data_IF_870737493279
#
_entry.id   IF_870737493279
#
_cell.length_a   1.000
_cell.length_b   1.000
_cell.length_c   1.000
_cell.angle_alpha   90.00
_cell.angle_beta   90.00
_cell.angle_gamma   90.00
#
_symmetry.space_group_name_H-M   'P 1'
#
loop_
_entity.id
_entity.type
_entity.pdbx_description
1 polymer ?
#
# COMPACT_ATOMS: atom_id res chain seq x y z
N UNK A 1 -20.46 -51.58 38.66
CA UNK A 1 -19.70 -51.65 37.29
C UNK A 1 -20.38 -51.08 36.14
N UNK A 2 -21.58 -51.57 35.86
CA UNK A 2 -22.41 -51.30 34.75
C UNK A 2 -22.82 -50.25 34.50
N UNK A 3 -23.29 -49.06 34.88
CA UNK A 3 -23.36 -47.68 34.92
C UNK A 3 -21.84 -47.26 34.90
N UNK A 4 -20.95 -46.68 35.04
CA UNK A 4 -19.57 -46.50 34.69
C UNK A 4 -19.43 -46.86 33.34
N UNK A 5 -19.79 -47.63 32.95
CA UNK A 5 -19.53 -48.13 31.33
C UNK A 5 -20.38 -47.72 30.71
N UNK A 6 -21.66 -47.20 30.67
CA UNK A 6 -22.82 -46.95 29.73
C UNK A 6 -22.25 -45.28 29.76
N UNK A 7 -21.56 -44.54 30.73
CA UNK A 7 -21.70 -42.78 30.49
C UNK A 7 -20.16 -42.94 29.68
N UNK A 8 -19.39 -43.59 29.77
CA UNK A 8 -18.26 -43.19 28.81
C UNK A 8 -18.57 -43.72 27.22
N UNK A 9 -19.26 -44.74 26.77
CA UNK A 9 -19.45 -45.23 25.53
C UNK A 9 -20.30 -44.09 25.36
N UNK A 10 -21.42 -42.95 25.90
CA UNK A 10 -22.52 -42.24 25.53
C UNK A 10 -21.64 -40.69 25.28
N UNK A 11 -20.34 -40.90 26.40
CA UNK A 11 -19.65 -39.18 26.09
C UNK A 11 -18.37 -39.75 24.65
N UNK A 12 -17.84 -40.47 24.40
CA UNK A 12 -17.06 -41.68 23.61
C UNK A 12 -17.80 -40.91 22.09
N UNK A 13 -18.81 -41.57 21.88
CA UNK A 13 -20.29 -41.44 20.71
C UNK A 13 -20.15 -39.70 20.78
N UNK A 14 -20.60 -38.99 21.52
CA UNK A 14 -20.48 -37.42 21.43
C UNK A 14 -19.15 -37.02 21.14
N UNK A 15 -18.40 -37.44 21.57
CA UNK A 15 -16.46 -36.96 20.73
C UNK A 15 -16.50 -36.81 20.02
N UNK A 16 -16.55 -38.58 19.35
CA UNK A 16 -16.38 -39.16 17.90
C UNK A 16 -17.46 -38.59 17.03
N UNK A 17 -18.76 -38.26 17.28
CA UNK A 17 -19.95 -36.95 16.23
C UNK A 17 -18.83 -36.10 15.75
N UNK A 18 -19.02 -35.18 17.43
CA UNK A 18 -18.08 -34.06 17.22
C UNK A 18 -17.06 -33.97 16.41
N UNK A 19 -16.22 -35.29 16.30
CA UNK A 19 -14.78 -35.45 15.36
C UNK A 19 -15.08 -35.87 14.16
N UNK A 20 -15.83 -36.40 13.48
CA UNK A 20 -16.69 -36.76 12.25
C UNK A 20 -17.28 -35.04 11.67
N UNK A 21 -18.08 -34.34 12.53
CA UNK A 21 -18.24 -33.14 11.93
C UNK A 21 -17.20 -32.22 11.67
N UNK A 22 -15.99 -32.54 12.67
CA UNK A 22 -14.92 -31.64 12.34
C UNK A 22 -14.08 -31.72 11.49
N UNK A 23 -14.16 -33.30 10.70
CA UNK A 23 -13.51 -34.02 9.83
C UNK A 23 -14.39 -34.00 8.48
N UNK A 24 -15.68 -33.40 8.76
CA UNK A 24 -16.37 -32.90 7.41
C UNK A 24 -15.82 -32.02 6.30
N UNK A 25 -15.36 -32.11 5.01
CA UNK A 25 -14.93 -31.44 4.42
C UNK A 25 -15.81 -30.35 4.11
N UNK A 26 -17.15 -30.64 3.55
CA UNK A 26 -18.48 -29.67 3.85
C UNK A 26 -18.35 -28.31 5.12
N UNK A 27 -18.05 -29.00 6.31
CA UNK A 27 -18.53 -28.39 7.50
C UNK A 27 -16.89 -27.32 7.34
N UNK A 28 -15.89 -27.59 7.38
CA UNK A 28 -14.70 -26.82 6.85
C UNK A 28 -14.55 -25.92 6.42
N UNK A 29 -15.34 -26.01 4.94
CA UNK A 29 -15.86 -25.29 4.00
C UNK A 29 -16.25 -23.62 4.73
N UNK A 30 -17.39 -24.61 5.08
CA UNK A 30 -18.33 -23.22 6.18
C UNK A 30 -17.61 -22.16 7.13
N UNK A 31 -17.17 -23.01 7.57
CA UNK A 31 -15.90 -22.37 8.87
C UNK A 31 -15.18 -21.42 8.32
N UNK A 32 -14.60 -21.41 7.23
CA UNK A 32 -13.00 -20.94 6.67
C UNK A 32 -13.78 -19.63 5.88
N UNK A 33 -14.84 -19.74 5.50
CA UNK A 33 -15.06 -18.55 4.65
C UNK A 33 -15.82 -17.45 6.02
N UNK A 34 -16.54 -18.22 6.83
CA UNK A 34 -16.85 -17.48 8.17
C UNK A 34 -16.07 -17.01 9.16
N UNK A 35 -14.65 -17.57 9.17
CA UNK A 35 -13.45 -16.53 9.42
C UNK A 35 -13.11 -15.80 8.57
N UNK A 36 -12.68 -15.86 7.61
CA UNK A 36 -12.48 -14.28 6.94
C UNK A 36 -13.64 -13.53 6.71
N UNK A 37 -14.76 -13.24 7.08
CA UNK A 37 -16.07 -12.49 7.35
C UNK A 37 -15.80 -11.90 8.71
N UNK A 38 -15.35 -12.97 9.68
CA UNK A 38 -15.79 -12.43 10.91
C UNK A 38 -14.37 -11.54 10.88
N UNK A 39 -12.95 -11.68 10.07
CA UNK A 39 -11.66 -10.69 10.29
C UNK A 39 -12.44 -9.41 9.33
N UNK A 40 -12.45 -9.54 8.08
CA UNK A 40 -13.11 -8.87 7.30
C UNK A 40 -14.04 -7.52 8.42
N UNK A 41 -15.52 -8.22 8.65
CA UNK A 41 -15.90 -7.86 9.82
C UNK A 41 -15.41 -6.71 10.84
N UNK A 42 -14.55 -7.28 11.72
CA UNK A 42 -13.57 -6.98 12.42
C UNK A 42 -12.72 -5.47 12.04
N UNK A 43 -12.22 -5.78 11.02
CA UNK A 43 -11.26 -4.84 10.14
C UNK A 43 -11.99 -3.40 9.26
N UNK A 44 -13.37 -3.76 9.39
CA UNK A 44 -14.18 -2.90 8.45
C UNK A 44 -14.87 -2.11 9.66
N UNK A 45 -15.19 -2.19 10.66
CA UNK A 45 -15.91 -2.00 11.91
C UNK A 45 -14.51 -1.08 12.73
N UNK A 46 -13.50 -1.52 12.62
CA UNK A 46 -12.39 -0.60 13.56
C UNK A 46 -11.41 -0.05 12.73
N UNK A 47 -11.57 0.20 11.45
CA UNK A 47 -10.97 0.89 10.48
C UNK A 47 -10.71 2.36 10.83
N UNK A 48 -10.35 3.56 10.97
CA UNK A 48 -10.17 4.80 11.54
C UNK A 48 -9.40 5.49 10.53
N UNK A 49 -10.15 5.89 9.51
CA UNK A 49 -9.72 6.86 8.50
C UNK A 49 -10.39 8.35 8.68
N UNK A 50 -9.53 9.58 9.15
CA UNK A 50 -10.21 10.61 9.62
C UNK A 50 -10.48 11.79 8.49
N UNK A 51 -9.83 11.42 7.41
CA UNK A 51 -10.35 12.37 6.22
C UNK A 51 -10.59 11.23 4.82
N UNK A 52 -11.25 11.59 3.74
CA UNK A 52 -11.42 10.94 2.70
C UNK A 52 -10.49 11.34 1.91
N UNK A 53 -9.96 10.06 0.98
CA UNK A 53 -8.72 10.47 0.25
C UNK A 53 -9.24 10.99 -1.18
N UNK A 54 -8.69 12.17 -1.75
CA UNK A 54 -9.07 12.05 -3.53
C UNK A 54 -9.26 10.87 -4.35
N UNK A 55 -8.59 10.56 -4.17
CA UNK A 55 -8.20 9.02 -5.00
C UNK A 55 -9.39 8.20 -5.16
N UNK A 56 -10.34 8.50 -3.57
CA UNK A 56 -11.47 7.84 -3.72
C UNK A 56 -12.38 8.53 -5.22
N UNK A 57 -12.15 9.28 -5.38
CA UNK A 57 -13.34 10.24 -6.31
C UNK A 57 -12.70 9.93 -7.96
N UNK A 58 -11.51 9.74 -7.88
CA UNK A 58 -10.85 9.60 -9.40
C UNK A 58 -10.99 7.92 -9.47
N UNK A 59 -11.19 6.94 -9.26
CA UNK A 59 -11.13 5.39 -9.07
C UNK A 59 -12.35 5.31 -10.14
N UNK A 60 -12.67 4.70 -10.97
CA UNK A 60 -13.99 4.29 -11.87
C UNK A 60 -14.57 2.60 -10.73
N UNK A 61 -15.14 3.12 -9.74
CA UNK A 61 -15.19 1.58 -9.21
C UNK A 61 -16.04 0.87 -10.17
N UNK A 62 -16.60 0.95 -11.06
CA UNK A 62 -17.35 0.16 -11.63
C UNK A 62 -16.63 -1.19 -12.33
N UNK A 63 -14.63 -0.87 -12.69
CA UNK A 63 -14.07 -1.97 -12.92
C UNK A 63 -13.66 -3.43 -12.01
N UNK A 64 -13.39 -4.22 -12.95
CA UNK A 64 -13.80 -5.33 -13.06
C UNK A 64 -12.40 -5.68 -12.11
N UNK A 65 -11.19 -5.51 -12.58
CA UNK A 65 -10.06 -5.66 -11.81
C UNK A 65 -9.38 -4.06 -11.32
N UNK A 66 -9.26 -3.81 -10.29
CA UNK A 66 -8.82 -2.75 -9.81
C UNK A 66 -7.80 -3.31 -9.20
N UNK A 67 -6.61 -2.23 -9.23
CA UNK A 67 -5.11 -2.28 -8.57
C UNK A 67 -4.77 -1.13 -7.79
N UNK A 68 -4.98 -0.91 -6.10
CA UNK A 68 -4.81 0.22 -5.61
C UNK A 68 -3.19 0.42 -5.27
N UNK A 69 -2.71 0.72 -6.20
CA UNK A 69 -0.90 0.52 -6.04
C UNK A 69 -0.43 1.88 -4.91
N UNK A 70 1.13 1.55 -4.40
CA UNK A 70 1.44 3.02 -3.73
C UNK A 70 2.42 2.48 -2.88
N UNK A 71 3.69 3.49 -2.65
CA UNK A 71 4.31 3.18 -1.45
C UNK A 71 4.21 2.37 -0.28
N UNK A 72 4.66 1.74 0.59
CA UNK A 72 4.16 1.00 1.90
C UNK A 72 4.10 2.18 2.52
N UNK A 73 3.22 2.37 3.50
CA UNK A 73 3.07 3.03 4.85
C UNK A 73 2.21 4.11 4.83
N UNK A 74 1.81 4.72 2.75
CA UNK A 74 0.74 5.44 3.07
C UNK A 74 -0.77 4.77 3.14
N UNK A 75 -1.23 4.15 3.49
CA UNK A 75 -2.37 3.51 4.07
C UNK A 75 -3.36 3.00 3.42
N UNK A 76 -3.02 2.22 2.14
CA UNK A 76 -3.17 1.20 1.21
C UNK A 76 -4.83 0.41 1.44
N UNK A 77 -4.63 -0.74 2.92
CA UNK A 77 -5.05 -1.27 3.68
C UNK A 77 -6.53 -0.62 3.67
N UNK A 78 -6.35 0.51 5.08
CA UNK A 78 -7.44 1.46 5.56
C UNK A 78 -7.88 2.35 4.18
N UNK A 79 -7.41 2.55 3.23
CA UNK A 79 -8.03 3.17 2.12
C UNK A 79 -8.96 2.33 1.56
N UNK A 80 -8.94 0.84 1.59
CA UNK A 80 -10.17 0.14 0.81
C UNK A 80 -11.21 -0.81 2.01
N UNK A 81 -10.29 -0.31 3.22
CA UNK A 81 -11.21 -1.17 4.69
C UNK A 81 -12.36 0.27 4.99
N UNK A 82 -11.72 1.65 4.67
CA UNK A 82 -12.41 2.95 4.42
C UNK A 82 -13.13 2.76 3.49
N UNK A 83 -13.51 2.40 2.27
CA UNK A 83 -14.09 2.24 0.98
C UNK A 83 -15.70 1.51 1.26
N UNK A 84 -15.07 0.06 1.70
CA UNK A 84 -15.90 -1.01 2.52
C UNK A 84 -16.83 -0.47 3.46
N UNK A 85 -16.45 0.43 4.48
CA UNK A 85 -17.19 0.99 6.01
C UNK A 85 -18.02 2.65 5.28
N UNK A 86 -17.74 2.93 4.23
CA UNK A 86 -18.56 3.82 3.68
C UNK A 86 -19.31 3.37 2.14
N UNK A 87 -19.78 1.98 1.73
CA UNK A 87 -20.31 1.35 1.42
C UNK A 87 -21.31 0.86 1.99
N UNK A 88 -20.98 -0.05 3.07
CA UNK A 88 -21.96 -0.47 4.03
C UNK A 88 -22.42 0.21 5.09
N UNK A 89 -22.12 1.56 4.91
CA UNK A 89 -23.25 2.62 5.47
C UNK A 89 -24.40 3.39 4.36
N UNK A 90 -23.77 3.57 3.12
CA UNK A 90 -24.62 3.72 2.60
C UNK A 90 -25.77 2.53 2.01
N UNK A 91 -24.94 1.17 1.72
CA UNK A 91 -25.97 0.09 1.69
C UNK A 91 -25.66 -1.41 1.86
N UNK A 92 -26.52 -1.54 3.03
CA UNK A 92 -25.89 -2.70 4.21
C UNK A 92 -26.26 -3.67 3.54
N UNK A 93 -27.37 -4.02 2.54
CA UNK A 93 -27.43 -5.15 2.13
C UNK A 93 -26.13 -5.95 0.80
N UNK A 94 -25.78 -4.73 -0.11
CA UNK A 94 -24.75 -4.90 -0.69
C UNK A 94 -23.02 -5.77 -0.22
N UNK A 95 -22.97 -4.69 1.36
CA UNK A 95 -21.98 -5.54 2.04
C UNK A 95 -21.90 -7.02 2.05
N UNK A 96 -22.96 -7.56 2.10
CA UNK A 96 -22.30 -8.88 2.55
C UNK A 96 -21.64 -9.49 2.04
N UNK A 97 -21.79 -8.98 0.57
CA UNK A 97 -21.06 -9.43 -0.81
C UNK A 97 -19.84 -9.28 -1.28
N UNK A 98 -19.09 -8.71 -0.27
CA UNK A 98 -18.00 -7.81 -0.29
C UNK A 98 -16.96 -8.86 0.88
N UNK A 99 -16.10 -9.28 0.85
CA UNK A 99 -14.73 -10.04 1.33
C UNK A 99 -13.58 -9.43 1.38
N UNK A 100 -12.77 -9.43 2.56
CA UNK A 100 -11.56 -9.01 2.63
C UNK A 100 -10.50 -10.16 2.52
N UNK A 101 -9.39 -10.61 1.97
CA UNK A 101 -8.31 -11.02 2.65
C UNK A 101 -7.10 -10.69 2.40
N UNK A 102 -6.37 -11.46 3.02
CA UNK A 102 -5.07 -10.80 2.73
C UNK A 102 -3.87 -12.27 2.65
N UNK A 103 -2.78 -12.44 2.16
CA UNK A 103 -2.11 -13.67 2.01
C UNK A 103 -1.10 -13.49 2.96
N UNK A 104 -1.00 -13.05 3.67
CA UNK A 104 -0.35 -13.54 5.05
C UNK A 104 -1.13 -14.10 5.61
N UNK A 105 -2.33 -14.64 5.33
CA UNK A 105 -2.81 -15.43 6.00
C UNK A 105 -2.53 -17.31 5.49
N UNK A 106 -1.79 -18.36 6.87
CA UNK A 106 -1.54 -19.43 6.38
C UNK A 106 -2.53 -20.07 5.55
N UNK A 107 -3.63 -19.72 5.35
CA UNK A 107 -4.59 -20.22 4.27
C UNK A 107 -4.05 -20.38 3.14
N UNK A 108 -3.44 -19.56 2.72
CA UNK A 108 -2.75 -19.55 1.52
C UNK A 108 -1.15 -20.33 0.86
N UNK A 109 -0.87 -20.59 2.04
CA UNK A 109 -0.06 -21.81 2.18
C UNK A 109 -0.12 -23.16 0.99
N UNK A 110 -1.93 -23.59 1.30
CA UNK A 110 -2.03 -24.41 0.86
C UNK A 110 -3.55 -24.70 -0.90
N UNK A 111 -3.49 -23.72 -0.10
CA UNK A 111 -4.74 -22.91 -0.59
C UNK A 111 -4.63 -21.64 -2.17
N UNK A 112 -5.30 -21.37 -3.12
CA UNK A 112 -4.99 -20.56 -3.99
C UNK A 112 -6.28 -19.80 -3.75
N UNK A 113 -5.89 -18.87 -4.40
CA UNK A 113 -7.11 -17.64 -4.27
C UNK A 113 -8.36 -18.16 -5.78
N UNK A 114 -7.94 -18.78 -6.75
CA UNK A 114 -9.14 -19.06 -7.41
C UNK A 114 -10.13 -20.29 -6.55
N UNK A 115 -9.38 -21.07 -5.82
CA UNK A 115 -10.02 -22.09 -5.04
C UNK A 115 -11.18 -21.13 -4.24
N UNK A 116 -10.70 -20.13 -3.38
CA UNK A 116 -11.49 -19.44 -2.32
C UNK A 116 -12.35 -18.40 -3.14
N UNK A 117 -12.26 -17.73 -4.38
CA UNK A 117 -13.06 -17.02 -4.73
C UNK A 117 -13.94 -17.63 -5.20
N UNK A 118 -14.05 -19.21 -5.88
CA UNK A 118 -14.54 -19.93 -6.18
C UNK A 118 -15.95 -19.85 -5.42
N UNK A 119 -15.37 -20.65 -3.82
CA UNK A 119 -16.26 -21.05 -2.80
C UNK A 119 -17.00 -19.45 -2.40
N UNK A 120 -16.34 -18.48 -2.48
CA UNK A 120 -16.87 -17.04 -2.35
C UNK A 120 -18.06 -16.55 -3.15
N UNK A 121 -17.92 -16.68 -4.26
CA UNK A 121 -18.70 -16.55 -5.43
C UNK A 121 -19.58 -17.75 -5.51
N UNK A 122 -19.90 -18.53 -4.96
CA UNK A 122 -21.15 -20.05 -4.74
C UNK A 122 -21.82 -19.80 -3.37
N UNK A 123 -21.30 -18.23 -2.44
CA UNK A 123 -22.21 -18.12 -1.43
C UNK A 123 -22.23 -16.66 -1.84
N UNK A 124 -22.78 -16.50 -3.22
CA UNK A 124 -23.50 -15.11 -3.55
C UNK A 124 -22.25 -13.71 -3.41
N UNK A 125 -21.09 -14.15 -3.38
CA UNK A 125 -19.78 -12.95 -3.06
C UNK A 125 -20.11 -12.31 -4.65
N UNK A 126 -19.40 -10.68 -4.49
CA UNK A 126 -19.31 -10.04 -5.67
C UNK A 126 -18.32 -9.04 -5.69
N UNK A 127 -17.55 -8.20 -4.36
CA UNK A 127 -16.45 -7.82 -4.34
C UNK A 127 -15.54 -8.90 -3.93
N UNK A 128 -14.21 -8.89 -4.36
CA UNK A 128 -12.67 -9.74 -3.33
C UNK A 128 -12.03 -8.52 -3.35
N UNK A 129 -11.88 -8.19 -1.76
CA UNK A 129 -10.64 -7.31 -1.36
C UNK A 129 -9.21 -8.35 -1.48
N UNK A 130 -8.33 -7.86 -2.48
CA UNK A 130 -7.19 -9.18 -2.16
C UNK A 130 -5.76 -8.08 -1.64
N UNK A 131 -5.42 -8.45 -0.25
CA UNK A 131 -4.53 -7.71 0.18
C UNK A 131 -3.08 -8.35 0.24
N UNK A 132 -1.54 -8.34 -0.39
CA UNK A 132 -0.64 -8.74 -0.36
C UNK A 132 -0.23 -9.87 -1.14
N UNK A 133 -1.20 -9.94 -1.98
CA UNK A 133 -1.05 -11.16 -3.19
C UNK A 133 0.19 -11.29 -3.86
N UNK A 134 1.34 -10.26 -3.88
CA UNK A 134 2.52 -10.74 -4.34
C UNK A 134 3.34 -11.47 -3.87
N UNK A 135 2.87 -11.95 -2.83
CA UNK A 135 3.85 -13.16 -1.79
C UNK A 135 3.43 -14.16 -2.77
N UNK A 136 2.38 -14.46 -3.31
CA UNK A 136 2.19 -15.66 -4.13
C UNK A 136 2.77 -15.21 -5.31
N UNK A 137 4.19 -16.65 -5.59
CA UNK A 137 4.56 -16.56 -6.93
C UNK A 137 3.78 -16.50 -8.72
N UNK A 138 2.34 -16.86 -8.23
CA UNK A 138 1.57 -16.84 -9.25
C UNK A 138 0.21 -15.90 -9.38
N UNK A 139 0.29 -14.75 -8.54
CA UNK A 139 -1.11 -13.95 -8.20
C UNK A 139 -0.88 -13.51 -9.33
N UNK A 140 -0.70 -13.35 -10.09
CA UNK A 140 -0.90 -12.60 -11.56
C UNK A 140 -1.91 -13.65 -12.28
N UNK A 141 -1.14 -14.93 -12.64
CA UNK A 141 -2.05 -15.50 -13.14
C UNK A 141 -3.46 -16.21 -12.50
N UNK A 142 -2.97 -16.29 -11.19
CA UNK A 142 -4.80 -16.84 -10.46
C UNK A 142 -5.24 -15.45 -10.12
N UNK A 143 -5.04 -14.12 -10.36
CA UNK A 143 -6.18 -12.74 -10.67
C UNK A 143 -6.77 -13.10 -12.17
N UNK A 144 -5.76 -13.31 -13.18
CA UNK A 144 -6.29 -13.61 -14.27
C UNK A 144 -7.62 -14.72 -14.50
N UNK A 145 -7.59 -15.70 -13.81
CA UNK A 145 -8.03 -16.85 -13.80
C UNK A 145 -9.44 -16.41 -12.68
N UNK A 146 -9.22 -15.80 -11.63
CA UNK A 146 -10.43 -15.19 -11.26
C UNK A 146 -11.36 -14.30 -12.18
N UNK A 147 -10.47 -13.25 -12.36
CA UNK A 147 -11.51 -12.55 -13.45
C UNK A 147 -12.15 -12.94 -14.92
N UNK A 148 -11.23 -13.86 -15.14
CA UNK A 148 -12.33 -14.76 -16.77
C UNK A 148 -12.96 -15.86 -15.89
N UNK A 149 -12.86 -16.31 -14.82
CA UNK A 149 -13.96 -17.56 -14.70
C UNK A 149 -14.81 -16.96 -13.93
N UNK A 150 -15.01 -16.02 -13.29
CA UNK A 150 -16.09 -15.30 -12.65
C UNK A 150 -16.10 -14.04 -13.30
N UNK A 151 -17.48 -14.01 -14.56
CA UNK A 151 -17.61 -12.81 -15.42
C UNK A 151 -18.21 -11.38 -13.90
N UNK A 152 -19.48 -12.05 -13.01
CA UNK A 152 -19.55 -11.45 -11.98
C UNK A 152 -18.62 -10.78 -10.91
N UNK A 153 -17.87 -11.13 -10.65
CA UNK A 153 -16.72 -11.10 -9.48
C UNK A 153 -15.93 -9.53 -10.01
N UNK A 154 -16.29 -8.97 -9.21
CA UNK A 154 -15.02 -7.34 -9.02
C UNK A 154 -13.77 -8.39 -7.81
N UNK A 155 -12.47 -7.44 -8.84
CA UNK A 155 -11.77 -7.94 -7.46
C UNK A 155 -10.81 -6.67 -7.45
N UNK A 156 -10.41 -6.13 -6.44
CA UNK A 156 -9.61 -4.73 -5.64
C UNK A 156 -8.64 -5.57 -5.76
N UNK A 157 -7.51 -5.38 -5.57
CA UNK A 157 -6.20 -5.78 -4.59
C UNK A 157 -5.05 -5.03 -4.65
N UNK A 158 -4.21 -4.76 -3.57
CA UNK A 158 -3.42 -3.92 -3.11
C UNK A 158 -2.03 -4.39 -3.93
N UNK A 159 -1.60 -3.37 -4.89
CA UNK A 159 0.07 -3.85 -4.96
C UNK A 159 0.97 -2.84 -4.48
N UNK A 160 2.34 -2.95 -4.72
CA UNK A 160 3.44 -2.34 -4.13
C UNK A 160 3.83 -1.47 -5.38
N UNK A 161 4.34 -0.30 -4.72
CA UNK A 161 4.70 0.85 -5.76
C UNK A 161 5.84 0.24 -6.65
N UNK A 162 6.64 -0.43 -6.43
CA UNK A 162 7.54 -1.51 -7.29
C UNK A 162 7.16 -2.54 -8.22
N UNK A 163 5.83 -2.94 -8.13
CA UNK A 163 5.03 -3.51 -9.02
C UNK A 163 5.18 -3.05 -10.43
N UNK A 164 5.28 -3.13 -11.59
CA UNK A 164 5.34 -3.09 -13.02
C UNK A 164 4.17 -3.94 -13.92
N UNK A 165 2.44 -3.46 -13.23
CA UNK A 165 1.47 -4.58 -13.35
C UNK A 165 1.38 -4.87 -14.60
N UNK A 166 1.35 -3.78 -15.80
CA UNK A 166 0.97 -3.91 -16.72
C UNK A 166 2.11 -4.18 -17.95
N UNK A 167 3.36 -3.88 -17.52
CA UNK A 167 4.45 -3.69 -18.43
C UNK A 167 5.39 -5.22 -18.24
N UNK A 168 4.83 -5.81 -16.63
CA UNK A 168 5.77 -6.71 -16.04
C UNK A 168 5.11 -8.23 -16.46
N UNK A 169 3.55 -8.27 -16.70
CA UNK A 169 2.49 -8.98 -16.29
C UNK A 169 1.57 -9.32 -17.15
N UNK A 170 1.55 -10.19 -18.38
CA UNK A 170 1.28 -10.44 -18.86
C UNK A 170 -0.37 -10.85 -19.18
N UNK A 171 -0.72 -11.64 -18.19
CA UNK A 171 -1.37 -12.34 -17.61
C UNK A 171 -2.85 -11.19 -17.38
N UNK A 172 -2.29 -10.02 -16.18
CA UNK A 172 -2.95 -8.85 -16.32
C UNK A 172 -3.24 -7.41 -16.95
N UNK A 173 -1.81 -7.75 -17.48
CA UNK A 173 -1.62 -6.15 -18.16
C UNK A 173 -2.99 -5.44 -18.76
N UNK A 174 -3.47 -6.29 -19.76
CA UNK A 174 -4.85 -5.87 -20.74
C UNK A 174 -5.59 -5.78 -19.79
N UNK A 175 -5.71 -6.57 -18.51
CA UNK A 175 -7.23 -6.25 -17.81
C UNK A 175 -7.60 -5.23 -16.51
N UNK A 176 -5.87 -4.98 -16.11
CA UNK A 176 -5.53 -4.68 -14.92
C UNK A 176 -5.86 -2.75 -15.07
N UNK A 177 -6.56 -2.03 -13.88
CA UNK A 177 -6.98 -0.49 -14.03
C UNK A 177 -5.81 -0.15 -12.87
N UNK A 178 -4.77 -0.21 -12.86
CA UNK A 178 -4.08 0.58 -11.99
C UNK A 178 -4.19 2.14 -11.08
N UNK A 179 -4.02 2.27 -9.89
CA UNK A 179 -4.66 4.17 -9.49
C UNK A 179 -3.81 3.71 -8.12
N UNK A 180 -2.76 5.06 -8.22
CA UNK A 180 -1.75 5.74 -7.31
C UNK A 180 -2.25 5.85 -6.04
N UNK A 181 -2.08 5.45 -4.76
CA UNK A 181 -2.47 5.92 -3.92
C UNK A 181 -1.10 6.76 -3.33
N UNK A 182 -0.86 7.57 -2.64
CA UNK A 182 0.13 8.51 -2.35
C UNK A 182 -0.18 8.51 -0.68
N UNK A 183 0.92 9.46 -0.28
CA UNK A 183 0.46 9.94 1.62
C UNK A 183 -0.17 10.93 1.58
N UNK A 184 -0.14 11.18 2.49
CA UNK A 184 -0.82 12.55 2.32
C UNK A 184 -0.57 13.89 1.76
N UNK A 185 -1.14 14.92 1.11
CA UNK A 185 -1.22 15.73 0.70
C UNK A 185 -1.39 16.96 1.63
N UNK A 186 -0.68 17.87 1.80
CA UNK A 186 -0.83 19.25 2.77
C UNK A 186 -1.97 19.45 2.75
N UNK A 187 -2.99 19.70 1.82
CA UNK A 187 -4.91 19.27 2.27
C UNK A 187 -5.13 18.82 2.99
N UNK A 188 -4.77 17.47 3.05
CA UNK A 188 -5.76 16.10 3.05
C UNK A 188 -4.91 16.13 4.82
N UNK A 189 -3.48 16.38 5.00
CA UNK A 189 -3.30 16.24 5.99
C UNK A 189 -3.65 17.35 7.20
N UNK A 190 -4.24 18.34 6.88
CA UNK A 190 -4.78 19.69 7.56
C UNK A 190 -6.40 19.23 7.61
N UNK A 191 -6.45 18.41 6.81
CA UNK A 191 -8.39 17.96 6.84
C UNK A 191 -8.20 16.75 7.68
N UNK A 192 -7.08 15.62 8.11
CA UNK A 192 -7.06 14.89 8.86
C UNK A 192 -6.57 15.27 10.56
N UNK A 193 -5.73 16.07 10.71
CA UNK A 193 -5.15 16.83 12.28
C UNK A 193 -6.47 17.73 12.50
N UNK A 194 -6.81 18.61 12.03
CA UNK A 194 -8.26 19.89 12.67
C UNK A 194 -9.98 19.50 12.55
N UNK A 195 -9.72 18.58 11.94
CA UNK A 195 -11.57 17.77 11.29
C UNK A 195 -11.69 18.85 10.14
N UNK A 196 -11.07 19.51 9.41
CA UNK A 196 -11.64 20.18 8.49
C UNK A 196 -11.77 19.09 7.29
N UNK A 197 -12.70 20.56 6.02
CA UNK A 197 -13.07 20.02 4.85
C UNK A 197 -13.12 21.15 4.08
N UNK A 198 -11.60 21.09 3.72
CA UNK A 198 -10.83 21.95 2.54
C UNK A 198 -10.85 21.43 1.30
N UNK A 199 -11.85 22.09 0.37
CA UNK A 199 -11.76 21.98 -0.67
C UNK A 199 -11.00 21.35 -1.55
N UNK A 200 -10.93 20.56 -2.68
CA UNK A 200 -10.17 20.60 -3.92
C UNK A 200 -10.07 21.67 -4.70
N UNK A 201 -9.31 22.24 -5.43
CA UNK A 201 -8.82 23.18 -6.31
C UNK A 201 -7.92 22.52 -7.75
N UNK A 202 -8.51 22.58 -8.67
CA UNK A 202 -7.50 22.11 -10.36
C UNK A 202 -6.46 23.26 -10.07
N UNK A 203 -5.11 22.45 -10.81
CA UNK A 203 -4.13 23.60 -10.92
C UNK A 203 -4.56 24.78 -11.44
N UNK A 204 -5.68 24.66 -13.00
CA UNK A 204 -6.12 25.94 -13.01
C UNK A 204 -6.68 26.76 -12.61
N UNK A 205 -7.65 26.70 -11.60
CA UNK A 205 -7.92 26.95 -10.61
C UNK A 205 -6.85 27.97 -9.46
N UNK A 206 -6.09 27.50 -9.49
CA UNK A 206 -4.68 28.33 -8.25
C UNK A 206 -4.46 28.94 -9.16
N UNK A 207 -4.15 28.68 -10.58
CA UNK A 207 -3.02 29.77 -11.47
C UNK A 207 -4.21 30.87 -11.74
N UNK A 208 -5.30 31.16 -12.04
CA UNK A 208 -6.70 32.03 -12.44
C UNK A 208 -6.91 32.71 -10.71
N UNK A 209 -6.75 32.36 -9.90
CA UNK A 209 -7.66 32.44 -8.49
C UNK A 209 -7.11 32.47 -7.21
N UNK A 210 -5.57 32.19 -7.03
CA UNK A 210 -4.93 31.85 -6.05
C UNK A 210 -5.07 32.52 -4.94
N UNK A 211 -5.18 34.12 -5.16
CA UNK A 211 -5.29 34.88 -4.47
C UNK A 211 -6.67 35.18 -3.70
N UNK A 212 -7.91 35.38 -4.44
CA UNK A 212 -9.35 34.92 -3.67
C UNK A 212 -9.31 33.35 -3.36
N UNK A 213 -8.72 31.94 -3.39
CA UNK A 213 -8.44 31.12 -2.93
C UNK A 213 -7.82 31.34 -1.65
N UNK A 214 -6.88 31.42 -1.60
CA UNK A 214 -6.03 32.04 -0.15
C UNK A 214 -6.03 32.58 0.76
N UNK A 215 -6.94 33.46 0.33
CA UNK A 215 -8.22 34.69 1.17
C UNK A 215 -8.92 33.81 1.74
N UNK A 216 -9.75 32.61 1.47
CA UNK A 216 -11.15 32.20 1.19
C UNK A 216 -9.93 30.77 2.59
N UNK A 217 -9.35 30.06 2.43
CA UNK A 217 -8.59 29.32 3.24
C UNK A 217 -7.70 29.97 4.62
N UNK A 218 -7.28 31.33 4.63
CA UNK A 218 -6.88 32.02 5.75
C UNK A 218 -7.95 32.88 6.48
N UNK A 219 -9.03 32.54 6.39
CA UNK A 219 -10.17 33.14 7.06
C UNK A 219 -10.68 31.48 8.19
N UNK A 220 -10.76 30.47 7.33
CA UNK A 220 -10.49 29.27 8.41
C UNK A 220 -9.51 29.21 9.20
N UNK A 221 -8.10 28.77 8.61
CA UNK A 221 -6.95 28.78 9.32
C UNK A 221 -5.63 29.15 8.73
N UNK A 222 -4.87 28.77 9.16
CA UNK A 222 -3.31 29.36 9.28
C UNK A 222 -2.83 28.45 8.41
N UNK A 223 -2.69 28.28 7.36
CA UNK A 223 -1.91 26.88 7.18
C UNK A 223 -0.33 26.63 7.43
N UNK A 224 0.24 27.59 7.09
CA UNK A 224 1.89 27.89 7.69
C UNK A 224 2.12 27.52 8.40
N UNK A 225 1.40 27.54 9.68
CA UNK A 225 1.89 27.02 11.24
C UNK A 225 1.83 25.67 11.45
N UNK A 226 1.13 24.90 10.66
CA UNK A 226 1.25 23.44 10.34
C UNK A 226 2.20 22.93 9.02
N UNK A 227 2.98 23.97 8.17
CA UNK A 227 3.58 23.26 7.51
C UNK A 227 5.09 22.45 7.78
N UNK A 228 5.66 23.45 8.74
CA UNK A 228 6.43 22.52 9.88
C UNK A 228 6.27 21.28 9.42
N UNK A 229 5.34 20.80 10.44
CA UNK A 229 5.33 19.86 10.85
C UNK A 229 4.62 18.83 10.47
N UNK A 230 4.17 18.79 8.50
CA UNK A 230 3.60 18.15 7.37
C UNK A 230 5.17 17.52 7.01
N UNK A 231 5.85 18.75 6.61
CA UNK A 231 7.07 18.49 5.96
C UNK A 231 7.77 17.52 6.68
N UNK A 232 7.88 17.61 8.00
CA UNK A 232 8.27 16.67 9.18
C UNK A 232 7.91 15.20 9.02
N UNK A 233 6.62 15.17 9.15
CA UNK A 233 5.79 13.65 9.57
C UNK A 233 4.57 13.84 8.55
N UNK A 234 3.87 14.65 8.16
CA UNK A 234 2.83 14.43 7.66
C UNK A 234 2.15 13.71 6.30
N UNK A 235 3.16 13.18 6.09
CA UNK A 235 3.31 12.55 4.56
C UNK A 235 2.58 10.74 4.73
N UNK A 236 2.97 10.04 5.18
CA UNK A 236 2.67 9.04 5.77
C UNK A 236 1.87 8.77 7.10
N UNK A 237 0.35 7.84 7.00
CA UNK A 237 -0.34 7.89 8.12
C UNK A 237 0.29 7.30 9.36
N UNK A 238 1.54 7.14 9.41
CA UNK A 238 2.01 6.67 10.71
C UNK A 238 1.73 7.84 11.77
N UNK A 239 2.33 9.06 11.27
CA UNK A 239 1.96 10.07 12.59
C UNK A 239 0.46 10.06 13.42
N UNK A 240 -0.59 9.11 13.16
CA UNK A 240 -2.12 9.04 13.35
C UNK A 240 -2.06 7.98 14.51
N UNK A 241 -0.42 7.28 14.63
CA UNK A 241 0.06 6.23 15.60
C UNK A 241 0.06 6.44 16.48
N UNK A 242 -0.24 5.97 18.18
CA UNK A 242 0.87 6.18 19.38
C UNK A 242 2.18 5.93 19.56
N UNK A 243 2.95 5.76 18.36
CA UNK A 243 4.31 5.09 18.58
C UNK A 243 5.29 6.56 18.06
N UNK A 244 6.25 6.64 18.48
CA UNK A 244 7.15 7.24 17.97
C UNK A 244 7.79 6.90 16.07
N UNK A 245 7.33 8.52 15.47
CA UNK A 245 7.12 8.72 14.07
C UNK A 245 8.08 8.13 13.66
N UNK A 246 9.36 8.57 13.98
CA UNK A 246 10.61 8.12 13.36
C UNK A 246 10.94 6.79 13.36
N UNK A 247 10.92 6.08 14.60
CA UNK A 247 11.12 4.98 14.53
C UNK A 247 9.92 3.45 13.71
N UNK A 248 8.82 4.27 13.65
CA UNK A 248 7.76 3.48 12.55
C UNK A 248 8.83 3.82 11.22
N UNK A 249 8.81 5.06 10.94
CA UNK A 249 9.47 5.41 9.46
C UNK A 249 10.88 4.62 9.06
N UNK A 250 11.60 4.45 10.11
CA UNK A 250 12.69 3.70 9.68
C UNK A 250 11.98 2.14 9.77
N UNK A 251 11.40 1.36 10.87
CA UNK A 251 10.98 0.11 10.29
C UNK A 251 10.44 -0.01 8.56
N UNK A 252 9.46 0.84 8.42
CA UNK A 252 8.72 0.97 7.12
C UNK A 252 9.83 1.15 5.88
N UNK A 253 10.99 1.77 6.00
CA UNK A 253 12.03 1.85 5.20
C UNK A 253 12.90 0.36 4.99
N UNK A 254 13.18 -0.11 5.86
CA UNK A 254 13.70 -1.32 6.13
C UNK A 254 13.04 -2.48 5.49
N UNK A 255 11.59 -2.52 5.98
CA UNK A 255 10.23 -3.30 5.30
C UNK A 255 9.96 -3.11 3.68
N UNK A 256 10.60 -1.67 2.95
CA UNK A 256 11.02 -1.81 1.80
C UNK A 256 11.74 -2.22 1.02
N UNK A 257 12.73 -2.18 1.59
CA UNK A 257 14.32 -2.94 1.49
C UNK A 257 14.33 -4.34 1.45
N UNK A 258 13.76 -4.82 2.65
CA UNK A 258 14.03 -6.40 2.72
C UNK A 258 12.81 -7.42 2.30
N UNK A 259 11.75 -6.80 2.37
CA UNK A 259 10.61 -7.08 1.32
C UNK A 259 9.93 -6.92 0.12
N UNK A 260 9.50 -5.54 -0.08
CA UNK A 260 9.33 -5.17 -1.25
C UNK A 260 10.14 -5.04 -2.52
N UNK A 261 11.56 -4.69 -2.38
CA UNK A 261 12.63 -4.78 -3.23
C UNK A 261 13.19 -6.25 -3.49
N UNK A 262 13.50 -6.92 -2.43
CA UNK A 262 13.82 -7.65 -2.04
C UNK A 262 12.94 -9.28 -2.72
N UNK A 263 12.04 -9.12 -2.60
CA UNK A 263 10.92 -10.11 -3.45
C UNK A 263 10.29 -9.71 -4.65
N UNK A 264 10.27 -8.93 -5.06
CA UNK A 264 9.65 -8.16 -5.99
C UNK A 264 10.48 -8.15 -7.23
N UNK A 265 11.61 -7.70 -6.90
CA UNK A 265 12.86 -7.71 -7.78
C UNK A 265 13.83 -9.28 -7.68
N UNK A 266 13.46 -9.89 -6.89
CA UNK A 266 13.75 -11.13 -7.00
C UNK A 266 15.70 -11.04 -7.07
N UNK A 267 15.88 -10.11 -6.19
CA UNK A 267 17.72 -10.04 -5.54
C UNK A 267 18.17 -10.61 -4.57
N UNK A 268 19.40 -10.99 -4.74
CA UNK A 268 19.55 -11.81 -3.56
C UNK A 268 20.62 -11.08 -2.21
N UNK A 269 19.73 -12.12 -1.10
CA UNK A 269 19.61 -11.30 0.00
C UNK A 269 21.27 -10.81 0.37
N UNK A 270 21.96 -11.00 -0.01
CA UNK A 270 23.65 -10.46 0.37
C UNK A 270 23.62 -9.12 -0.45
N UNK A 271 22.63 -8.59 -1.14
CA UNK A 271 22.59 -7.51 -1.42
C UNK A 271 22.44 -6.58 -0.93
N UNK A 272 21.38 -6.85 0.54
CA UNK A 272 20.85 -5.79 0.98
C UNK A 272 21.94 -5.06 1.89
N UNK A 273 23.01 -5.28 2.47
CA UNK A 273 24.12 -4.71 3.22
C UNK A 273 24.40 -3.72 2.29
N UNK A 274 24.39 -3.50 0.77
CA UNK A 274 25.17 -2.66 -0.16
C UNK A 274 23.79 -1.86 -0.47
N UNK A 275 22.66 -2.73 -0.78
CA UNK A 275 21.52 -1.43 -0.80
C UNK A 275 21.12 -0.63 0.09
N UNK A 276 21.32 -0.86 0.94
CA UNK A 276 21.49 -0.03 2.70
C UNK A 276 22.48 1.16 2.60
N UNK A 277 23.60 0.61 2.75
CA UNK A 277 24.25 1.66 2.25
C UNK A 277 24.30 2.55 1.33
N UNK A 278 24.24 1.97 0.03
CA UNK A 278 23.45 3.19 -0.81
C UNK A 278 22.02 4.00 -0.23
N UNK A 279 21.21 3.66 0.23
CA UNK A 279 19.96 4.51 0.61
C UNK A 279 20.50 5.46 1.64
N UNK A 280 21.46 5.22 2.20
CA UNK A 280 22.08 5.45 3.46
C UNK A 280 23.02 7.10 3.15
N UNK A 281 23.78 6.61 2.16
CA UNK A 281 24.94 7.84 1.57
C UNK A 281 23.36 8.80 0.25
N UNK A 282 22.54 8.24 -0.10
CA UNK A 282 21.41 8.68 -0.63
C UNK A 282 21.21 9.76 0.46
N UNK A 283 20.71 9.61 1.75
CA UNK A 283 19.88 10.16 2.55
C UNK A 283 21.12 11.62 2.77
N UNK A 284 22.17 11.07 3.29
CA UNK A 284 23.21 12.50 3.77
C UNK A 284 23.50 13.19 2.11
N UNK A 285 23.19 13.33 1.09
CA UNK A 285 23.46 13.76 -0.21
C UNK A 285 22.42 14.03 -0.89
N UNK A 286 21.44 14.01 -0.98
CA UNK A 286 19.83 14.57 -1.34
C UNK A 286 19.21 16.00 -1.08
N UNK A 287 19.17 16.63 -1.95
CA UNK A 287 18.97 16.61 -3.23
C UNK A 287 20.37 16.85 -4.04
N UNK A 288 20.94 15.96 -5.15
CA UNK A 288 22.10 16.21 -5.41
C UNK A 288 22.00 15.53 -6.95
N UNK A 289 23.09 15.81 -7.43
CA UNK A 289 23.34 15.20 -9.20
C UNK A 289 24.85 14.10 -8.87
N UNK A 290 24.36 13.25 -9.50
CA UNK A 290 24.57 11.23 -8.88
C UNK A 290 26.19 11.41 -9.68
N UNK A 291 27.22 11.18 -8.49
CA UNK A 291 28.34 10.41 -9.03
C UNK A 291 28.20 8.61 -9.10
N UNK A 292 27.76 8.49 -9.99
CA UNK A 292 27.50 6.89 -10.32
C UNK A 292 28.62 5.99 -9.71
N UNK A 293 30.10 7.09 -10.07
CA UNK A 293 31.34 5.92 -9.89
C UNK A 293 32.01 5.91 -8.50
N UNK A 294 31.38 7.77 -7.57
CA UNK A 294 32.13 7.34 -5.99
C UNK A 294 31.01 6.53 -5.73
N UNK A 295 29.94 6.40 -5.76
CA UNK A 295 28.73 5.45 -5.07
C UNK A 295 28.99 4.13 -5.45
N UNK A 296 29.24 3.72 -6.96
CA UNK A 296 29.64 2.19 -7.10
C UNK A 296 31.24 1.88 -6.20
N UNK A 297 32.35 2.83 -5.71
CA UNK A 297 33.22 2.31 -4.93
C UNK A 297 32.85 2.56 -4.10
N UNK A 298 31.82 3.21 -3.32
CA UNK A 298 31.66 3.53 -1.58
C UNK A 298 30.66 2.00 -1.59
N UNK A 299 29.94 1.31 -2.71
CA UNK A 299 29.19 0.34 -2.15
C UNK A 299 29.35 -0.93 -2.66
N UNK A 300 31.34 -0.97 -3.61
CA UNK A 300 32.02 -2.28 -4.26
C UNK A 300 30.95 -3.31 -5.19
N UNK A 301 30.41 -1.94 -5.72
CA UNK A 301 29.52 -2.42 -7.14
C UNK A 301 30.16 -1.99 -8.28
N UNK A 302 29.67 -2.86 -9.51
CA UNK A 302 29.47 -2.20 -10.80
C UNK A 302 28.69 -1.05 -10.93
N UNK A 303 29.38 -0.18 -11.82
CA UNK A 303 28.14 1.15 -12.40
C UNK A 303 27.04 0.79 -12.57
N UNK A 304 26.71 -0.34 -13.35
CA UNK A 304 25.81 -0.72 -14.00
C UNK A 304 24.67 -1.45 -12.43
N UNK A 305 24.97 -2.16 -11.59
CA UNK A 305 24.64 -2.73 -10.76
C UNK A 305 24.19 -1.37 -9.33
N UNK A 306 25.00 -0.49 -9.70
CA UNK A 306 24.23 0.86 -8.89
C UNK A 306 23.40 1.33 -9.35
N UNK A 307 23.13 1.44 -10.37
CA UNK A 307 22.24 2.28 -11.21
C UNK A 307 20.56 1.53 -10.90
N UNK A 308 20.74 0.04 -11.24
CA UNK A 308 20.11 -0.72 -10.83
C UNK A 308 19.41 -0.46 -9.44
N UNK A 309 20.41 -0.71 -8.21
CA UNK A 309 19.89 -0.19 -7.05
C UNK A 309 19.23 1.19 -7.09
N UNK A 310 19.64 2.23 -7.02
CA UNK A 310 19.07 3.39 -7.40
C UNK A 310 18.05 3.20 -8.23
N UNK A 311 17.32 2.85 -9.35
CA UNK A 311 15.96 2.24 -9.95
C UNK A 311 14.99 1.65 -8.75
N UNK A 312 16.07 0.40 -8.48
CA UNK A 312 15.11 -0.21 -7.77
C UNK A 312 14.28 0.50 -6.15
N UNK A 313 15.41 1.32 -5.62
CA UNK A 313 15.32 2.95 -4.49
C UNK A 313 13.98 3.60 -4.82
N UNK A 314 14.24 3.96 -6.20
CA UNK A 314 12.57 4.63 -7.25
C UNK A 314 11.88 3.91 -7.20
N UNK A 315 11.71 2.69 -7.71
CA UNK A 315 10.69 1.99 -7.95
C UNK A 315 10.24 1.95 -6.62
N UNK A 316 10.45 1.82 -5.27
CA UNK A 316 10.03 1.46 -4.18
C UNK A 316 9.41 2.81 -3.28
N UNK A 317 10.00 3.95 -3.84
CA UNK A 317 9.19 4.94 -4.01
C UNK A 317 10.01 5.49 -1.95
N UNK A 318 11.08 5.24 -2.27
CA UNK A 318 12.05 5.80 -1.71
C UNK A 318 12.85 7.61 -2.53
N UNK A 319 13.45 7.23 -3.46
CA UNK A 319 13.39 8.38 -4.51
C UNK A 319 12.52 8.34 -5.23
N UNK A 320 13.25 10.04 -5.57
CA UNK A 320 12.43 10.75 -6.93
C UNK A 320 13.98 10.90 -7.51
N UNK A 321 13.74 10.72 -9.45
CA UNK A 321 15.07 11.28 -9.80
C UNK A 321 14.07 12.24 -11.27
N UNK A 322 15.01 13.33 -11.46
CA UNK A 322 14.76 14.15 -12.07
C UNK A 322 15.45 14.03 -13.71
N UNK A 323 14.71 13.96 -15.11
CA UNK A 323 15.20 13.69 -16.36
C UNK A 323 15.25 14.69 -16.84
N UNK A 324 15.85 15.16 -17.86
CA UNK A 324 15.57 15.78 -19.15
C UNK A 324 14.12 15.66 -19.74
N UNK A 325 13.98 16.83 -20.27
CA UNK A 325 12.41 15.59 -21.38
C UNK A 325 12.81 14.70 -22.23
N UNK A 326 11.88 13.83 -21.95
CA UNK A 326 12.42 12.66 -23.12
C UNK A 326 13.52 11.37 -22.48
N UNK A 327 13.89 12.00 -21.36
CA UNK A 327 14.94 11.09 -21.07
C UNK A 327 14.64 10.61 -19.91
N UNK A 328 14.88 9.06 -19.60
CA UNK A 328 14.41 8.26 -18.83
C UNK A 328 16.06 7.00 -18.43
N UNK A 329 15.54 6.18 -17.30
CA UNK A 329 16.21 5.12 -17.33
C UNK A 329 16.40 4.44 -18.33
N UNK A 330 17.92 3.90 -19.01
CA UNK A 330 18.76 3.91 -18.23
C UNK A 330 19.76 5.11 -18.30
N UNK A 331 19.21 5.81 -18.53
CA UNK A 331 20.19 7.03 -18.69
C UNK A 331 20.49 7.53 -16.97
N UNK A 332 21.14 8.80 -16.93
CA UNK A 332 21.83 9.09 -15.78
C UNK A 332 20.75 9.94 -15.73
N UNK A 333 19.92 10.30 -14.39
CA UNK A 333 19.34 11.71 -13.93
C UNK A 333 20.26 12.99 -13.59
N UNK A 334 19.42 13.67 -14.04
CA UNK A 334 20.15 15.92 -13.80
C UNK A 334 19.97 15.68 -12.14
N UNK A 335 19.09 15.27 -11.43
CA UNK A 335 19.35 15.28 -10.16
C UNK A 335 18.17 14.35 -9.39
N UNK A 336 18.40 13.68 -8.02
CA UNK A 336 17.62 12.59 -7.26
C UNK A 336 17.70 13.34 -6.01
N UNK A 337 16.42 13.12 -5.82
CA UNK A 337 15.67 13.72 -4.41
C UNK A 337 15.57 12.51 -3.61
N UNK A 338 15.09 12.48 -2.18
CA UNK A 338 13.97 11.53 -1.73
C UNK A 338 12.66 11.89 -2.07
N UNK A 339 12.05 10.75 -2.03
CA UNK A 339 10.83 11.04 -2.10
C UNK A 339 9.50 12.09 -2.00
N UNK A 340 9.79 11.61 -0.16
CA UNK A 340 9.46 13.51 0.07
C UNK A 340 9.79 14.17 1.00
N UNK A 341 9.63 15.08 1.68
CA UNK A 341 10.51 15.59 3.05
C UNK A 341 10.43 14.60 4.22
N UNK A 342 9.44 14.28 4.73
CA UNK A 342 9.73 13.27 5.77
C UNK A 342 10.84 12.09 5.55
N UNK A 343 11.25 11.47 4.89
CA UNK A 343 11.91 10.91 4.73
C UNK A 343 13.50 11.31 4.77
N UNK A 344 13.91 12.94 4.77
CA UNK A 344 14.70 13.38 4.97
C UNK A 344 15.38 13.63 6.73
N UNK A 345 13.89 13.36 7.02
CA UNK A 345 14.24 13.32 8.84
C UNK A 345 14.63 11.88 9.34
N UNK A 346 14.29 10.79 8.49
CA UNK A 346 14.33 9.77 9.13
C UNK A 346 15.61 9.03 9.47
N UNK A 347 16.86 9.79 9.61
CA UNK A 347 18.21 9.68 9.91
C UNK A 347 18.44 11.03 10.43
N UNK A 348 18.37 10.58 11.86
CA UNK A 348 18.80 11.90 13.06
C UNK A 348 20.34 12.04 13.05
N UNK A 349 21.20 12.14 11.85
CA UNK A 349 23.12 12.35 12.09
C UNK A 349 22.92 13.95 11.95
N UNK A 350 22.35 14.51 10.90
CA UNK A 350 22.00 15.69 10.70
C UNK A 350 20.71 16.67 10.89
N UNK A 351 20.67 17.73 11.45
CA UNK A 351 19.28 18.44 10.59
C UNK A 351 19.27 18.69 8.94
N UNK A 352 18.48 18.37 8.39
CA UNK A 352 18.03 18.73 6.55
C UNK A 352 17.94 19.93 6.60
N UNK A 353 19.46 20.17 5.73
CA UNK A 353 19.12 21.41 5.11
C UNK A 353 17.83 22.40 4.57
N UNK A 354 17.52 23.21 5.24
CA UNK A 354 15.71 23.86 4.57
C UNK A 354 15.73 24.01 3.40
N UNK A 355 16.72 24.83 2.21
CA UNK A 355 16.68 24.82 0.83
C UNK A 355 16.01 23.43 0.36
N UNK A 356 16.66 21.95 0.71
CA UNK A 356 16.97 21.04 0.00
C UNK A 356 15.26 20.11 0.85
N UNK A 357 15.02 20.68 2.13
CA UNK A 357 13.77 19.97 2.58
C UNK A 357 12.73 21.19 1.02
N UNK A 358 12.37 21.91 1.07
CA UNK A 358 11.72 22.93 0.04
C UNK A 358 11.66 22.71 -1.01
N UNK A 359 13.00 22.20 -1.79
CA UNK A 359 13.04 21.82 -3.17
C UNK A 359 12.60 20.02 -3.03
N UNK A 360 12.80 19.18 -2.17
CA UNK A 360 12.37 18.21 -2.52
C UNK A 360 10.51 17.93 -2.17
N UNK A 361 10.30 19.02 -1.46
CA UNK A 361 8.58 19.06 -1.19
C UNK A 361 7.96 19.41 -2.31
N UNK A 362 8.81 20.54 -2.85
CA UNK A 362 8.25 21.05 -4.34
C UNK A 362 8.75 20.12 -5.49
N UNK A 363 9.53 19.47 -5.90
CA UNK A 363 9.35 18.39 -7.02
C UNK A 363 8.67 16.88 -6.50
N UNK A 364 8.40 16.98 -5.31
CA UNK A 364 7.57 15.64 -4.73
C UNK A 364 6.14 16.28 -4.64
N UNK A 365 6.11 16.97 -4.65
CA UNK A 365 4.01 17.95 -5.32
C UNK A 365 3.57 17.99 -6.40
N UNK A 366 5.25 18.50 -7.37
CA UNK A 366 4.98 18.18 -9.03
C UNK A 366 4.76 17.05 -9.91
N UNK A 367 5.66 16.05 -9.45
CA UNK A 367 6.39 15.13 -10.33
C UNK A 367 5.29 14.43 -9.63
N UNK A 368 4.16 14.19 -9.00
CA UNK A 368 3.53 13.31 -8.72
C UNK A 368 2.50 13.30 -9.12
N UNK A 369 1.88 14.36 -9.78
CA UNK A 369 0.69 14.30 -10.75
C UNK A 369 0.66 13.25 -12.36
#
# INVERSE_FOLDING_TARGET
>A
MFFVFYLHTCIFFRTFAAWKEWFNPKSKLGTMLEAFRKTHDYLVEHVQVPARRVLQDEINWSDRLIAIKGGRGVGKTDFLLNYVKEQRRLNPDESRHTLYVNFNDFYFTEHSLLELAGQFVAAGGKTLLVDQAFKDPNWSSELAQCYYRYPNLQIIFIASAVMRLVEDNKDIGSIVHPYNLRGYSFREYLNVTLGLKLPVYSLEDILKHHVEIAQKICQIIKPLQYFGDYLHHGYYPLFLEPHDFSESLLKMMNMMLDVDILLIKQIEVSSLPKLRKLLYLMLQETPCSLNVSSLAEAIDCSRSTTMNYIKYLKDARLLNMLYPEGKQFPLKPTKVYMQNPNLCYATCTREPDKQAIAETFFYATLHGN
#
